data_IF_873570794423
#
_entry.id   IF_873570794423
#
_cell.length_a   1.000
_cell.length_b   1.000
_cell.length_c   1.000
_cell.angle_alpha   90.00
_cell.angle_beta   90.00
_cell.angle_gamma   90.00
#
_symmetry.space_group_name_H-M   'P 1'
#
loop_
_entity.id
_entity.type
_entity.pdbx_description
1 polymer ?
#
# COMPACT_ATOMS: atom_id res chain seq x y z
N UNK A 1 8.92 92.16 -35.88
CA UNK A 1 8.06 92.57 -34.72
C UNK A 1 8.73 91.91 -33.48
N UNK A 2 8.95 93.16 -32.89
CA UNK A 2 9.40 93.13 -31.28
C UNK A 2 10.12 92.53 -30.54
N UNK A 3 11.20 92.60 -30.68
CA UNK A 3 12.31 93.17 -28.85
C UNK A 3 12.55 92.57 -28.23
N UNK A 4 13.52 92.32 -27.52
CA UNK A 4 14.52 92.99 -26.62
C UNK A 4 14.88 91.69 -25.25
N UNK A 5 15.61 91.51 -24.87
CA UNK A 5 17.02 91.61 -24.36
C UNK A 5 17.29 91.63 -22.73
N UNK A 6 18.43 90.83 -22.45
CA UNK A 6 19.03 90.69 -21.39
C UNK A 6 18.31 90.83 -20.09
N UNK A 7 19.13 90.12 -18.54
CA UNK A 7 20.22 90.37 -17.88
C UNK A 7 20.69 88.56 -17.27
N UNK A 8 21.51 87.88 -17.71
CA UNK A 8 23.46 88.05 -16.38
C UNK A 8 22.41 87.75 -15.11
N UNK A 9 23.49 86.70 -14.44
CA UNK A 9 24.40 86.47 -12.91
C UNK A 9 23.59 85.73 -12.35
N UNK A 10 23.91 84.60 -11.47
CA UNK A 10 25.66 84.52 -10.81
C UNK A 10 25.77 83.01 -10.47
N UNK A 11 27.11 82.58 -10.49
CA UNK A 11 28.14 81.81 -10.08
C UNK A 11 27.44 80.90 -8.55
N UNK A 12 26.99 80.20 -8.17
CA UNK A 12 27.66 79.23 -6.95
C UNK A 12 27.59 77.65 -7.04
N UNK A 13 29.06 78.27 -6.10
CA UNK A 13 29.84 76.75 -5.83
C UNK A 13 29.19 75.93 -4.70
N UNK A 14 29.68 75.01 -4.46
CA UNK A 14 29.61 74.02 -3.32
C UNK A 14 28.03 73.26 -3.05
N UNK A 15 27.92 72.06 -2.55
CA UNK A 15 28.85 71.01 -1.96
C UNK A 15 28.35 69.58 -2.06
N UNK A 16 29.59 68.78 -2.64
CA UNK A 16 29.19 67.56 -2.29
C UNK A 16 28.85 67.03 -1.02
N UNK A 17 27.63 66.26 -0.74
CA UNK A 17 27.76 65.37 0.82
C UNK A 17 28.21 64.05 0.81
N UNK A 18 28.99 63.77 0.63
CA UNK A 18 28.95 62.44 0.94
C UNK A 18 27.90 61.35 1.77
N UNK A 19 26.95 60.83 1.44
CA UNK A 19 26.27 59.51 2.08
C UNK A 19 26.78 58.72 2.60
N UNK A 20 27.24 58.26 3.68
CA UNK A 20 27.35 57.39 3.89
C UNK A 20 26.46 56.25 4.17
N UNK A 21 26.19 54.82 3.83
CA UNK A 21 25.41 54.32 3.78
C UNK A 21 25.65 53.55 5.23
N UNK A 22 24.15 53.82 6.56
CA UNK A 22 24.24 53.14 7.33
C UNK A 22 23.94 51.78 7.18
N UNK A 23 25.46 51.15 7.94
CA UNK A 23 24.99 49.87 7.94
C UNK A 23 24.36 49.31 8.72
N UNK A 24 22.98 48.72 8.32
CA UNK A 24 21.77 47.70 9.15
C UNK A 24 22.06 46.32 9.54
N UNK A 25 22.30 46.81 10.98
CA UNK A 25 23.19 45.29 12.18
C UNK A 25 21.57 44.62 11.93
N UNK A 26 21.59 43.36 10.74
CA UNK A 26 20.50 42.34 10.73
C UNK A 26 19.86 41.93 12.15
N UNK A 27 18.64 42.13 11.74
CA UNK A 27 18.00 41.50 13.14
C UNK A 27 18.49 39.40 12.85
N UNK A 28 18.92 38.95 14.12
CA UNK A 28 19.20 37.76 13.79
C UNK A 28 17.59 37.04 14.46
N UNK A 29 17.37 36.31 12.97
CA UNK A 29 15.89 35.35 13.18
C UNK A 29 16.70 34.14 14.10
N UNK A 30 15.66 34.38 15.22
CA UNK A 30 15.30 33.19 16.13
C UNK A 30 14.66 32.29 14.73
N UNK A 31 15.60 31.13 14.63
CA UNK A 31 15.35 29.52 13.78
C UNK A 31 14.84 29.28 15.25
N UNK A 32 12.80 28.93 15.47
CA UNK A 32 12.59 28.43 15.80
C UNK A 32 12.81 27.23 15.29
N UNK A 33 13.20 26.42 16.56
CA UNK A 33 13.52 24.48 16.08
C UNK A 33 11.76 24.06 16.06
N UNK A 34 12.43 23.78 14.38
CA UNK A 34 11.16 22.90 14.08
C UNK A 34 11.04 21.59 14.43
N UNK A 35 9.89 21.38 15.35
CA UNK A 35 9.92 20.51 16.21
C UNK A 35 9.91 19.08 14.85
N UNK A 36 11.09 18.41 15.04
CA UNK A 36 11.37 17.46 13.93
C UNK A 36 10.00 16.20 13.73
N UNK A 37 8.96 16.18 13.19
CA UNK A 37 8.15 15.59 13.10
C UNK A 37 8.57 14.19 12.28
N UNK A 38 8.62 13.35 12.58
CA UNK A 38 9.12 12.00 11.98
C UNK A 38 7.80 11.96 10.71
N UNK A 39 7.82 11.49 9.59
CA UNK A 39 6.66 11.20 8.35
C UNK A 39 6.14 10.22 8.82
N UNK A 40 5.03 10.47 8.35
CA UNK A 40 4.02 9.29 8.53
C UNK A 40 4.37 7.39 8.12
N UNK A 41 4.83 6.41 9.05
CA UNK A 41 5.41 5.54 8.51
C UNK A 41 4.55 5.00 7.25
N UNK A 42 3.48 5.18 6.74
CA UNK A 42 2.98 5.34 4.85
C UNK A 42 2.95 6.04 4.20
N UNK A 43 4.14 7.64 4.32
CA UNK A 43 4.27 8.40 3.42
C UNK A 43 5.42 8.08 2.36
N UNK A 44 6.63 7.28 2.80
CA UNK A 44 7.64 6.74 2.14
C UNK A 44 7.87 5.40 1.70
N UNK A 45 8.68 5.19 1.14
CA UNK A 45 8.85 3.86 0.31
C UNK A 45 10.15 3.06 0.63
N UNK A 46 11.18 3.39 1.79
CA UNK A 46 12.57 3.09 2.13
C UNK A 46 12.37 1.92 2.93
N UNK A 47 13.05 0.89 2.97
CA UNK A 47 13.09 -0.18 3.80
C UNK A 47 13.17 0.12 5.29
N UNK A 48 11.99 -0.57 5.80
CA UNK A 48 12.56 -0.33 7.62
C UNK A 48 13.39 -1.55 8.00
N UNK A 49 14.73 -1.43 8.50
CA UNK A 49 15.21 -2.50 9.52
C UNK A 49 14.78 -2.27 10.59
N UNK A 50 14.11 -3.30 11.27
CA UNK A 50 14.04 -3.18 12.82
C UNK A 50 14.57 -4.84 13.56
N UNK A 51 14.39 -4.66 14.70
CA UNK A 51 14.53 -6.24 15.33
C UNK A 51 13.27 -6.04 16.25
N UNK A 52 12.42 -7.49 16.39
CA UNK A 52 11.63 -7.94 17.17
C UNK A 52 12.10 -8.65 18.22
N UNK A 53 12.14 -8.61 19.75
CA UNK A 53 12.85 -10.01 20.74
C UNK A 53 11.18 -9.97 21.23
N UNK A 54 11.13 -11.41 22.00
CA UNK A 54 9.77 -11.84 22.48
C UNK A 54 10.05 -13.62 22.43
N UNK A 55 9.01 -14.18 23.45
CA UNK A 55 9.61 -15.59 23.38
C UNK A 55 8.75 -16.35 21.85
N UNK A 56 9.39 -16.35 20.95
CA UNK A 56 9.14 -16.27 19.78
C UNK A 56 8.30 -17.75 19.57
N UNK A 57 8.86 -18.73 20.13
CA UNK A 57 8.47 -20.13 19.55
C UNK A 57 6.87 -20.07 20.35
N UNK A 58 6.78 -19.76 21.72
CA UNK A 58 5.21 -19.34 22.05
C UNK A 58 4.60 -19.14 21.43
N UNK A 59 4.74 -17.50 20.75
CA UNK A 59 4.31 -16.46 19.72
C UNK A 59 3.91 -16.85 18.45
N UNK A 60 4.72 -17.83 17.70
CA UNK A 60 4.52 -18.71 16.51
C UNK A 60 3.09 -19.85 16.82
N UNK A 61 3.21 -20.46 18.08
CA UNK A 61 2.85 -21.56 18.13
C UNK A 61 1.66 -20.79 18.66
N UNK A 62 0.97 -19.93 19.10
CA UNK A 62 -0.31 -19.95 19.61
C UNK A 62 -0.86 -19.09 18.55
N UNK A 63 -1.67 -20.32 18.03
CA UNK A 63 -2.77 -20.19 16.52
C UNK A 63 -3.55 -20.58 16.97
N UNK A 64 -4.41 -20.56 17.87
CA UNK A 64 -5.57 -21.06 18.34
C UNK A 64 -6.46 -19.64 18.34
N UNK A 65 -8.05 -20.00 18.40
CA UNK A 65 -9.03 -19.07 17.95
C UNK A 65 -9.12 -17.97 19.23
N UNK A 66 -8.39 -18.74 20.61
CA UNK A 66 -8.26 -18.05 21.62
C UNK A 66 -6.74 -17.51 22.41
N UNK A 67 -6.35 -17.15 20.52
CA UNK A 67 -5.15 -16.73 20.88
C UNK A 67 -4.49 -15.62 21.34
N UNK A 68 -3.56 -15.11 22.40
CA UNK A 68 -2.97 -14.05 23.19
C UNK A 68 -2.24 -13.20 22.41
N UNK A 69 -2.51 -11.66 22.90
CA UNK A 69 -1.17 -10.97 23.00
C UNK A 69 0.32 -11.50 23.50
N UNK A 70 1.42 -11.40 23.06
CA UNK A 70 2.86 -11.81 23.83
C UNK A 70 3.32 -10.46 23.42
N UNK A 71 4.16 -10.37 24.91
CA UNK A 71 4.40 -8.85 25.19
C UNK A 71 6.32 -9.33 24.35
N UNK A 72 6.33 -8.14 23.34
CA UNK A 72 7.99 -8.23 23.08
C UNK A 72 8.59 -6.81 22.80
N UNK A 73 9.26 -6.28 22.44
CA UNK A 73 10.36 -5.32 22.64
C UNK A 73 10.90 -5.53 20.76
N UNK A 74 10.37 -4.16 20.14
CA UNK A 74 10.71 -3.34 19.02
C UNK A 74 11.83 -2.66 19.16
N UNK A 75 12.81 -2.71 18.50
CA UNK A 75 14.00 -1.49 17.84
C UNK A 75 14.09 -1.27 17.00
N UNK A 76 14.89 -0.43 16.44
CA UNK A 76 15.45 0.27 15.20
C UNK A 76 16.50 0.92 15.56
N UNK A 77 17.11 1.63 14.52
CA UNK A 77 17.98 2.84 14.56
C UNK A 77 17.69 3.85 14.27
N UNK A 78 17.40 5.41 14.15
CA UNK A 78 17.17 6.31 14.23
C UNK A 78 18.48 7.60 14.14
N UNK A 79 19.22 7.36 12.73
CA UNK A 79 20.54 8.16 12.77
C UNK A 79 21.75 7.10 13.93
N UNK A 80 22.07 7.78 14.15
CA UNK A 80 22.71 7.37 16.01
C UNK A 80 22.23 6.65 16.99
N UNK A 81 21.24 6.80 16.84
CA UNK A 81 20.19 6.26 17.82
C UNK A 81 19.41 5.24 17.91
N UNK A 82 19.49 4.42 19.19
CA UNK A 82 18.36 3.43 19.11
C UNK A 82 17.55 3.79 19.24
N UNK A 83 15.97 3.44 18.92
CA UNK A 83 14.82 3.54 19.22
C UNK A 83 14.10 2.23 19.55
N UNK A 84 13.69 2.01 20.92
CA UNK A 84 13.35 1.26 21.43
C UNK A 84 11.94 1.51 21.77
N UNK A 85 11.19 0.46 21.77
CA UNK A 85 9.83 0.50 22.79
C UNK A 85 9.18 -0.93 23.17
N UNK A 86 8.41 -1.40 24.12
CA UNK A 86 7.53 -2.43 24.41
C UNK A 86 6.21 -2.49 23.44
N UNK A 87 5.69 -3.49 22.54
CA UNK A 87 4.76 -3.73 22.15
C UNK A 87 4.04 -5.61 21.96
N UNK A 88 3.05 -5.81 21.65
CA UNK A 88 2.17 -6.71 22.08
C UNK A 88 1.99 -7.33 20.23
N UNK A 89 2.45 -8.70 20.91
CA UNK A 89 2.11 -9.55 19.20
C UNK A 89 1.24 -10.21 19.64
N UNK A 90 0.39 -10.75 18.23
CA UNK A 90 -0.47 -11.79 17.97
C UNK A 90 -0.39 -11.77 16.48
N UNK A 91 -0.34 -13.38 16.69
CA UNK A 91 -0.77 -14.34 15.29
C UNK A 91 -2.47 -13.88 14.75
N UNK A 92 -2.41 -14.01 13.40
CA UNK A 92 -3.45 -13.75 12.74
C UNK A 92 -3.60 -14.34 11.30
N UNK A 93 -4.79 -14.14 10.70
CA UNK A 93 -5.09 -14.76 9.50
C UNK A 93 -6.25 -15.79 9.68
N UNK A 94 -6.23 -16.51 8.75
CA UNK A 94 -6.83 -18.10 8.44
C UNK A 94 -5.55 -18.94 8.02
N UNK A 95 -6.10 -19.21 6.70
CA UNK A 95 -4.95 -19.97 6.03
C UNK A 95 -3.78 -19.95 6.53
N UNK A 96 -2.58 -18.59 6.24
CA UNK A 96 -1.28 -18.41 6.82
C UNK A 96 -1.22 -18.54 8.50
N UNK A 97 -2.09 -18.62 9.10
CA UNK A 97 -2.63 -18.84 10.95
C UNK A 97 -2.19 -20.40 10.89
N UNK A 98 -2.80 -21.70 9.86
CA UNK A 98 -2.06 -23.00 10.33
C UNK A 98 -0.97 -23.23 9.84
N UNK A 99 -0.58 -23.88 10.83
CA UNK A 99 1.34 -24.78 10.89
C UNK A 99 1.35 -25.34 9.93
N UNK A 100 0.28 -26.24 9.34
CA UNK A 100 0.68 -27.28 7.98
C UNK A 100 1.06 -26.17 6.61
N UNK A 101 0.45 -25.11 6.95
CA UNK A 101 0.81 -24.29 5.70
C UNK A 101 2.12 -23.25 5.99
N UNK A 102 1.69 -22.67 6.93
CA UNK A 102 3.27 -21.60 7.29
C UNK A 102 3.51 -21.24 8.79
N UNK A 103 5.11 -21.75 8.94
CA UNK A 103 5.80 -22.19 10.14
C UNK A 103 5.94 -20.99 10.92
N UNK A 104 5.28 -19.78 10.19
CA UNK A 104 5.56 -18.58 10.65
C UNK A 104 4.34 -17.33 10.49
N UNK A 105 3.10 -17.93 11.21
CA UNK A 105 2.07 -17.05 11.07
C UNK A 105 2.22 -15.48 10.44
N UNK A 106 1.19 -14.76 9.73
CA UNK A 106 1.03 -13.41 9.90
C UNK A 106 0.89 -12.86 11.42
N UNK A 107 1.09 -11.67 11.53
CA UNK A 107 1.40 -10.94 12.71
C UNK A 107 0.61 -9.87 12.25
N UNK A 108 -0.27 -9.39 13.92
CA UNK A 108 -1.05 -8.14 14.60
C UNK A 108 0.44 -7.55 15.36
N UNK A 109 0.57 -6.64 15.80
CA UNK A 109 1.22 -5.54 16.11
C UNK A 109 0.64 -4.45 16.76
N UNK A 110 0.76 -4.49 18.37
CA UNK A 110 -0.33 -3.44 19.11
C UNK A 110 0.85 -2.56 19.77
N UNK A 111 0.99 -1.12 19.29
CA UNK A 111 1.93 -0.58 19.99
C UNK A 111 1.68 0.15 21.35
N UNK A 112 2.21 0.26 22.01
CA UNK A 112 2.18 1.22 23.54
C UNK A 112 2.29 2.37 22.60
N UNK A 113 1.26 3.31 23.06
CA UNK A 113 1.25 4.83 23.05
C UNK A 113 1.91 5.76 23.20
N UNK A 114 2.47 5.62 24.72
CA UNK A 114 3.40 6.25 25.18
C UNK A 114 4.67 6.75 24.15
N UNK A 115 5.05 4.95 24.08
CA UNK A 115 6.47 5.06 24.16
C UNK A 115 6.60 5.24 22.02
N UNK A 116 5.20 4.82 21.65
CA UNK A 116 5.23 5.64 20.15
C UNK A 116 5.47 6.52 19.59
N UNK A 117 4.59 7.59 20.43
CA UNK A 117 4.26 9.20 20.36
C UNK A 117 5.83 10.01 19.29
N UNK A 118 7.08 9.55 19.91
CA UNK A 118 7.76 10.30 19.08
C UNK A 118 8.60 9.05 18.21
N UNK A 119 8.11 8.01 17.91
CA UNK A 119 9.04 7.01 16.65
C UNK A 119 8.23 7.08 15.94
N UNK A 120 8.60 6.17 14.69
CA UNK A 120 8.43 6.02 12.78
C UNK A 120 6.77 5.16 13.13
N UNK A 121 6.80 5.05 14.37
CA UNK A 121 5.20 4.43 13.97
C UNK A 121 4.54 5.08 15.46
N UNK A 122 4.60 6.46 14.88
CA UNK A 122 3.72 7.53 15.98
C UNK A 122 2.61 7.73 15.19
N UNK A 123 1.21 7.68 16.20
CA UNK A 123 -0.20 8.12 15.39
C UNK A 123 -0.50 5.92 15.52
N UNK A 124 0.37 5.07 15.38
CA UNK A 124 -0.15 3.65 14.86
C UNK A 124 -0.34 3.10 16.01
N UNK A 125 -1.74 2.98 16.49
CA UNK A 125 -1.84 1.83 17.36
C UNK A 125 -2.21 0.44 17.63
N UNK A 126 -2.09 -0.06 16.26
CA UNK A 126 -2.06 -1.40 15.74
C UNK A 126 -2.08 -1.68 14.53
N UNK A 127 -1.22 -2.70 14.02
CA UNK A 127 -0.73 -2.52 12.43
C UNK A 127 -0.81 -4.22 12.40
N UNK A 128 -1.25 -4.64 10.87
CA UNK A 128 -0.94 -5.77 10.47
C UNK A 128 0.45 -5.99 9.69
N UNK A 129 1.16 -7.32 10.00
CA UNK A 129 2.32 -7.12 9.56
C UNK A 129 1.87 -8.72 8.97
N UNK A 130 2.70 -8.59 7.51
CA UNK A 130 2.52 -9.93 6.72
C UNK A 130 4.03 -10.60 6.84
N UNK A 131 4.04 -11.82 6.97
CA UNK A 131 5.26 -12.27 7.14
C UNK A 131 5.85 -12.96 6.51
N UNK A 132 7.12 -13.86 6.40
CA UNK A 132 7.12 -14.91 5.61
C UNK A 132 6.91 -16.42 5.29
N UNK A 133 6.10 -16.29 6.11
CA UNK A 133 5.41 -18.12 6.09
C UNK A 133 6.43 -19.17 6.35
N UNK A 134 7.87 -19.47 6.10
CA UNK A 134 8.29 -20.39 5.50
C UNK A 134 9.96 -20.29 5.99
N UNK A 135 10.66 -20.82 6.65
CA UNK A 135 11.71 -20.31 7.65
C UNK A 135 12.74 -19.98 6.23
N UNK A 136 12.64 -21.53 6.01
CA UNK A 136 13.41 -22.42 4.78
C UNK A 136 13.39 -22.01 3.71
N UNK A 137 12.64 -21.64 3.10
CA UNK A 137 12.77 -21.42 1.84
C UNK A 137 12.75 -20.19 1.09
N UNK A 138 13.65 -19.87 0.55
CA UNK A 138 13.74 -18.44 -0.53
C UNK A 138 12.63 -17.70 -1.10
N UNK A 139 11.71 -19.13 -1.83
CA UNK A 139 10.44 -18.69 -3.04
C UNK A 139 9.14 -18.08 -1.93
N UNK A 140 9.30 -18.18 -0.51
CA UNK A 140 8.77 -17.39 0.22
C UNK A 140 8.70 -16.14 0.36
N UNK A 141 10.14 -15.23 0.53
CA UNK A 141 10.54 -14.12 0.77
C UNK A 141 9.72 -13.44 -0.61
N UNK A 142 10.23 -14.45 -2.14
CA UNK A 142 9.56 -13.73 -3.01
C UNK A 142 8.15 -13.55 -3.02
N UNK A 143 7.24 -14.36 -2.42
CA UNK A 143 6.03 -14.46 -2.62
C UNK A 143 5.57 -13.49 -1.64
N UNK A 144 6.34 -12.91 -0.91
CA UNK A 144 5.91 -11.63 0.59
C UNK A 144 6.57 -10.13 -0.50
N UNK A 145 7.23 -10.77 -1.51
CA UNK A 145 7.48 -8.93 -2.17
C UNK A 145 6.49 -9.14 -2.95
N UNK A 146 6.28 -10.17 -3.75
CA UNK A 146 5.12 -9.91 -4.89
C UNK A 146 3.67 -9.43 -3.96
N UNK A 147 3.56 -9.76 -3.05
CA UNK A 147 2.38 -9.05 -2.09
C UNK A 147 2.67 -7.89 -1.99
N UNK A 148 3.49 -7.15 -1.34
CA UNK A 148 3.82 -6.40 -1.28
C UNK A 148 3.49 -5.29 -2.60
N UNK A 149 4.58 -5.74 -3.58
CA UNK A 149 4.33 -5.14 -4.83
C UNK A 149 3.16 -4.99 -5.34
N UNK A 150 1.94 -5.85 -5.57
CA UNK A 150 0.43 -5.50 -5.78
C UNK A 150 -0.11 -5.00 -5.06
N UNK A 151 0.19 -4.45 -3.68
CA UNK A 151 -0.38 -3.36 -2.86
C UNK A 151 0.08 -2.22 -3.79
N UNK A 152 1.26 -2.27 -3.76
CA UNK A 152 1.99 -0.46 -4.48
C UNK A 152 1.20 -0.30 -6.17
N UNK A 153 1.19 -1.50 -6.87
CA UNK A 153 0.52 -1.72 -8.12
C UNK A 153 -1.27 -0.91 -7.92
N UNK A 154 -1.40 -1.52 -7.01
CA UNK A 154 -3.03 -0.68 -6.82
C UNK A 154 -2.63 0.42 -6.39
N UNK A 155 -2.00 0.85 -5.81
CA UNK A 155 -1.92 1.94 -5.16
C UNK A 155 -1.78 3.08 -6.82
N UNK A 156 -0.90 2.64 -7.42
CA UNK A 156 -0.88 3.49 -8.71
C UNK A 156 -2.50 3.41 -9.57
N UNK A 157 -3.37 2.81 -9.25
CA UNK A 157 -4.88 2.69 -10.39
C UNK A 157 -5.71 4.00 -8.77
N UNK A 158 -5.40 3.84 -8.02
CA UNK A 158 -6.34 4.41 -7.23
C UNK A 158 -5.71 4.65 -5.78
N UNK A 159 -5.97 6.47 -5.17
CA UNK A 159 -5.79 6.71 -3.85
C UNK A 159 -6.53 5.58 -2.82
N UNK A 160 -7.46 5.27 -3.23
CA UNK A 160 -9.25 4.37 -2.45
C UNK A 160 -8.24 2.96 -2.30
N UNK A 161 -7.01 3.26 -1.89
CA UNK A 161 -5.86 1.29 -1.29
C UNK A 161 -5.43 1.80 -0.18
N UNK A 162 -4.70 0.44 0.58
CA UNK A 162 -4.34 0.36 1.69
C UNK A 162 -2.67 0.66 1.18
N UNK A 163 -2.15 1.76 1.95
CA UNK A 163 -0.63 1.44 1.40
C UNK A 163 0.29 0.84 2.46
N UNK A 164 1.17 0.19 1.76
CA UNK A 164 1.90 -1.01 2.86
C UNK A 164 3.86 -0.11 2.72
N UNK A 165 4.30 -0.50 3.40
CA UNK A 165 5.62 -0.27 3.84
C UNK A 165 6.76 -1.35 4.18
N UNK A 166 7.68 -1.91 3.34
CA UNK A 166 8.55 -3.16 3.96
C UNK A 166 9.48 -2.83 5.16
N UNK A 167 9.57 -4.17 5.23
CA UNK A 167 10.53 -4.17 6.30
C UNK A 167 11.44 -5.52 6.53
N UNK A 168 12.59 -5.17 6.69
CA UNK A 168 13.55 -6.13 6.42
C UNK A 168 13.15 -6.50 8.32
N UNK A 169 13.11 -7.49 8.98
CA UNK A 169 12.81 -8.15 10.55
C UNK A 169 13.80 -8.82 10.72
N UNK A 170 14.97 -8.40 11.88
CA UNK A 170 15.48 -9.61 12.71
C UNK A 170 14.42 -10.25 14.19
N UNK A 171 14.55 -11.05 13.88
CA UNK A 171 13.37 -11.49 15.09
C UNK A 171 14.44 -12.87 15.63
N UNK A 172 14.48 -12.25 17.21
CA UNK A 172 15.24 -13.01 17.94
C UNK A 172 14.16 -13.68 19.02
N UNK A 173 14.32 -14.81 19.80
CA UNK A 173 13.88 -15.55 20.36
C UNK A 173 14.76 -15.23 21.71
N UNK A 174 13.68 -14.46 23.27
CA UNK A 174 14.31 -14.58 24.36
C UNK A 174 14.56 -15.61 25.10
N UNK A 175 14.00 -16.96 24.81
CA UNK A 175 14.23 -17.57 25.65
C UNK A 175 15.22 -18.94 24.73
N UNK A 176 15.39 -18.60 24.01
CA UNK A 176 17.01 -19.15 23.46
C UNK A 176 16.64 -20.49 22.62
N UNK A 177 15.21 -20.39 22.83
CA UNK A 177 14.63 -22.23 21.59
C UNK A 177 14.32 -21.68 20.49
N UNK A 178 14.14 -20.96 19.69
CA UNK A 178 14.47 -20.57 18.33
C UNK A 178 16.10 -19.71 17.73
N UNK A 179 16.06 -19.76 16.76
CA UNK A 179 17.63 -19.12 16.42
C UNK A 179 17.23 -17.49 15.59
N UNK A 180 17.54 -16.87 15.69
CA UNK A 180 17.63 -15.49 15.09
C UNK A 180 17.30 -15.76 13.67
N UNK A 181 15.91 -15.16 13.18
CA UNK A 181 15.78 -15.19 12.09
C UNK A 181 15.59 -13.77 10.84
N UNK A 182 16.03 -13.24 9.94
CA UNK A 182 16.55 -12.28 9.52
C UNK A 182 15.61 -12.55 7.87
N UNK A 183 13.98 -11.55 7.92
CA UNK A 183 13.10 -11.74 7.23
C UNK A 183 12.34 -10.23 6.67
N UNK A 184 12.37 -10.66 5.03
CA UNK A 184 11.13 -9.42 4.99
C UNK A 184 9.93 -9.36 5.77
N UNK A 185 9.18 -8.52 5.60
CA UNK A 185 8.00 -8.68 6.11
C UNK A 185 7.36 -7.37 5.54
N UNK A 186 6.20 -7.53 5.19
CA UNK A 186 5.69 -5.74 4.88
C UNK A 186 4.41 -5.19 6.23
N UNK A 187 4.15 -3.76 6.45
CA UNK A 187 3.11 -3.13 7.12
C UNK A 187 1.90 -3.20 6.42
N UNK A 188 0.89 -3.06 6.43
CA UNK A 188 -0.71 -2.58 6.23
C UNK A 188 -1.07 -1.60 6.83
N UNK A 189 -1.74 -0.68 5.96
CA UNK A 189 -1.85 1.03 6.21
C UNK A 189 -3.23 0.23 7.32
N UNK A 190 -3.48 0.69 8.42
CA UNK A 190 -4.89 0.50 9.40
C UNK A 190 -5.91 0.87 8.22
N UNK A 191 -7.24 0.30 8.28
CA UNK A 191 -8.27 0.64 7.95
C UNK A 191 -8.94 2.53 8.10
N UNK A 192 -9.03 2.68 8.96
CA UNK A 192 -9.77 4.11 9.42
C UNK A 192 -8.89 4.65 9.00
N UNK A 193 -7.39 5.13 8.79
CA UNK A 193 -6.74 5.56 8.54
C UNK A 193 -6.63 5.79 7.21
N UNK A 194 -6.88 5.08 6.46
CA UNK A 194 -6.61 4.59 5.17
C UNK A 194 -7.82 5.33 4.38
N UNK A 195 -9.16 5.01 4.99
CA UNK A 195 -10.41 5.74 4.88
C UNK A 195 -10.13 7.01 5.14
N UNK A 196 -9.91 7.81 6.01
CA UNK A 196 -9.75 8.92 6.33
C UNK A 196 -8.90 10.00 5.66
N UNK A 197 -7.38 9.21 5.43
CA UNK A 197 -6.83 10.26 4.25
C UNK A 197 -7.25 10.11 2.80
N UNK A 198 -8.68 9.53 2.37
CA UNK A 198 -9.57 9.41 1.25
C UNK A 198 -10.77 9.96 1.41
N UNK A 199 -10.84 11.28 2.51
CA UNK A 199 -11.58 11.87 2.82
C UNK A 199 -12.90 11.17 3.18
N UNK A 200 -13.02 9.81 3.82
CA UNK A 200 -13.92 9.15 3.61
C UNK A 200 -13.80 8.51 5.16
N UNK A 201 -15.13 7.51 5.57
CA UNK A 201 -15.64 6.75 6.36
C UNK A 201 -15.00 4.92 6.24
N UNK A 202 -14.62 4.54 7.12
CA UNK A 202 -15.08 3.00 6.92
C UNK A 202 -15.85 2.56 7.63
N UNK A 203 -16.48 1.22 6.56
CA UNK A 203 -17.81 1.02 6.96
C UNK A 203 -17.46 -0.55 7.26
N UNK A 204 -18.32 -1.00 7.80
CA UNK A 204 -18.19 -2.48 8.63
C UNK A 204 -19.95 -3.11 8.34
N UNK A 205 -19.82 -3.02 7.14
CA UNK A 205 -21.37 -4.01 6.69
C UNK A 205 -21.17 -5.28 6.73
N UNK A 206 -21.78 -5.79 6.88
CA UNK A 206 -22.10 -7.85 6.46
C UNK A 206 -22.26 -7.99 4.81
N UNK A 207 -23.01 -7.70 4.12
CA UNK A 207 -23.30 -8.03 3.06
C UNK A 207 -23.61 -6.70 1.87
N UNK A 208 -22.85 -6.42 0.54
CA UNK A 208 -23.08 -5.68 -0.28
C UNK A 208 -23.25 -5.97 -1.42
N UNK A 209 -24.33 -5.70 -2.10
CA UNK A 209 -24.23 -6.49 -3.47
C UNK A 209 -23.92 -5.48 -4.25
N UNK A 210 -23.00 -5.75 -5.52
CA UNK A 210 -21.82 -4.92 -6.46
C UNK A 210 -22.38 -3.80 -6.82
N UNK A 211 -23.40 -3.80 -7.57
CA UNK A 211 -24.10 -2.69 -7.61
C UNK A 211 -24.66 -1.73 -7.15
N UNK A 212 -24.22 -1.71 -5.74
CA UNK A 212 -24.75 -0.44 -4.83
C UNK A 212 -23.28 0.08 -4.48
N UNK A 213 -22.34 -0.57 -4.93
CA UNK A 213 -20.93 -0.03 -4.92
C UNK A 213 -20.78 1.61 -6.12
N UNK A 214 -19.85 2.10 -5.81
CA UNK A 214 -19.07 2.86 -7.11
C UNK A 214 -19.04 1.94 -8.11
N UNK A 215 -19.65 2.31 -9.49
CA UNK A 215 -19.50 1.44 -10.81
C UNK A 215 -18.44 1.41 -10.70
N UNK A 216 -17.97 2.75 -11.42
CA UNK A 216 -16.56 2.83 -12.00
C UNK A 216 -15.31 2.57 -11.01
N UNK A 217 -15.58 2.37 -9.76
CA UNK A 217 -14.17 2.03 -8.66
C UNK A 217 -14.31 0.55 -8.72
N UNK A 218 -15.85 0.00 -8.76
CA UNK A 218 -15.56 -1.91 -8.33
C UNK A 218 -15.33 -2.55 -10.18
N UNK A 219 -15.70 -1.58 -11.04
CA UNK A 219 -15.30 -2.18 -12.19
C UNK A 219 -13.71 -2.07 -12.56
N UNK A 220 -13.51 -0.87 -11.84
CA UNK A 220 -11.81 -0.84 -11.99
C UNK A 220 -11.01 -1.67 -11.13
N UNK A 221 -11.47 -1.90 -9.98
CA UNK A 221 -11.23 -3.07 -8.85
C UNK A 221 -11.21 -4.84 -9.58
N UNK A 222 -12.21 -5.14 -10.45
CA UNK A 222 -12.08 -5.99 -11.11
C UNK A 222 -11.47 -6.40 -12.43
N UNK A 223 -11.11 -5.55 -13.22
CA UNK A 223 -10.45 -4.90 -13.96
C UNK A 223 -8.47 -5.59 -13.45
N UNK A 224 -8.22 -4.74 -12.48
CA UNK A 224 -7.03 -4.79 -11.30
C UNK A 224 -6.73 -6.26 -11.19
N UNK A 225 -7.95 -6.96 -10.17
CA UNK A 225 -8.03 -8.38 -9.99
C UNK A 225 -8.02 -9.18 -11.05
N UNK A 226 -8.50 -8.96 -12.63
CA UNK A 226 -8.06 -9.91 -13.20
C UNK A 226 -6.69 -9.51 -13.97
N UNK A 227 -6.02 -8.31 -14.10
CA UNK A 227 -4.27 -7.93 -13.97
C UNK A 227 -3.51 -8.84 -13.47
N UNK A 228 -3.69 -9.40 -12.41
CA UNK A 228 -2.79 -10.01 -11.16
C UNK A 228 -3.00 -11.19 -11.16
N UNK A 229 -4.30 -11.80 -11.53
CA UNK A 229 -5.18 -13.01 -12.02
C UNK A 229 -5.11 -13.40 -10.41
N UNK A 230 -6.31 -12.34 -9.92
CA UNK A 230 -6.73 -12.69 -8.45
C UNK A 230 -8.58 -12.72 -8.62
N UNK A 231 -8.45 -14.22 -8.14
CA UNK A 231 -10.00 -14.56 -8.01
C UNK A 231 -10.49 -14.84 -6.67
N UNK A 232 -10.13 -14.49 -5.43
CA UNK A 232 -10.17 -14.66 -3.94
C UNK A 232 -10.60 -13.25 -3.58
N UNK A 233 -11.87 -13.27 -4.08
CA UNK A 233 -12.23 -11.69 -3.44
C UNK A 233 -14.07 -11.80 -3.91
N UNK A 234 -14.79 -11.25 -3.34
CA UNK A 234 -16.06 -10.82 -3.63
C UNK A 234 -16.89 -9.58 -2.37
N UNK A 235 -17.75 -9.03 -3.56
CA UNK A 235 -18.01 -7.14 -2.48
C UNK A 235 -19.16 -8.37 -2.01
N UNK A 236 -20.30 -9.08 -2.78
CA UNK A 236 -21.21 -9.51 -1.70
C UNK A 236 -21.25 -10.31 -0.34
N UNK A 237 -20.24 -10.84 -0.03
CA UNK A 237 -19.73 -11.41 1.11
C UNK A 237 -18.83 -11.10 1.85
N UNK A 238 -17.86 -9.74 1.33
CA UNK A 238 -17.12 -8.73 1.94
C UNK A 238 -15.66 -9.57 1.85
N UNK A 239 -15.01 -10.78 1.07
CA UNK A 239 -14.24 -11.71 0.93
C UNK A 239 -12.98 -10.67 0.36
N UNK A 240 -11.88 -10.42 1.21
CA UNK A 240 -10.88 -9.62 1.03
C UNK A 240 -10.96 -8.52 -0.32
N UNK A 241 -12.54 -7.86 0.69
CA UNK A 241 -12.90 -6.35 -0.08
C UNK A 241 -13.26 -5.70 1.53
N UNK A 242 -12.66 -4.37 1.78
CA UNK A 242 -13.25 -3.13 2.14
C UNK A 242 -13.99 -2.42 2.09
N UNK A 243 -14.96 -1.61 2.67
CA UNK A 243 -15.53 -0.61 2.01
C UNK A 243 -15.33 0.17 3.34
N UNK A 244 -15.32 1.98 1.70
CA UNK A 244 -15.42 3.34 2.46
C UNK A 244 -16.64 3.63 1.67
N UNK A 245 -16.82 5.08 2.39
CA UNK A 245 -17.62 5.94 1.68
C UNK A 245 -17.75 7.45 2.53
N UNK A 246 -18.32 8.11 1.51
CA UNK A 246 -18.14 9.83 2.27
C UNK A 246 -19.36 9.67 3.12
N UNK A 247 -20.50 9.16 3.75
CA UNK A 247 -21.49 9.47 4.12
C UNK A 247 -22.32 8.04 4.44
N UNK A 248 -22.60 7.71 5.71
CA UNK A 248 -22.86 6.56 6.23
C UNK A 248 -23.87 5.69 5.17
N UNK A 249 -24.70 6.73 4.51
CA UNK A 249 -25.41 6.42 3.24
C UNK A 249 -25.63 6.22 1.72
N UNK A 250 -24.13 6.97 1.71
CA UNK A 250 -23.47 6.86 0.41
C UNK A 250 -23.09 5.68 -0.03
N UNK A 251 -23.29 5.45 -1.97
CA UNK A 251 -22.57 4.14 -2.20
C UNK A 251 -21.55 3.84 -1.95
N UNK A 252 -20.92 2.85 -1.59
CA UNK A 252 -19.38 2.37 -0.53
C UNK A 252 -18.74 2.70 -1.79
N UNK A 253 -17.11 2.65 -2.39
CA UNK A 253 -16.50 2.37 -2.29
C UNK A 253 -15.69 1.27 -2.35
N UNK A 254 -15.58 0.16 -3.07
CA UNK A 254 -14.90 -1.55 -2.49
C UNK A 254 -13.53 -0.88 -3.00
N UNK A 255 -12.51 -1.58 -1.43
CA UNK A 255 -11.27 -1.85 -1.61
C UNK A 255 -10.58 -2.98 -1.08
N UNK A 256 -9.61 -3.59 -2.41
CA UNK A 256 -9.25 -4.86 -2.05
C UNK A 256 -8.37 -4.90 -0.98
N UNK A 257 -8.07 -6.20 -0.37
CA UNK A 257 -6.36 -6.47 0.68
C UNK A 257 -6.68 -8.19 0.37
N UNK A 258 -5.38 -8.51 0.84
CA UNK A 258 -5.49 -9.96 1.14
C UNK A 258 -4.93 -10.45 -0.33
N UNK A 259 -4.02 -10.03 -0.80
CA UNK A 259 -3.45 -10.71 -2.18
C UNK A 259 -2.50 -11.94 -2.68
N UNK A 260 -2.81 -12.85 -1.34
CA UNK A 260 -1.61 -13.79 -1.25
C UNK A 260 -2.07 -14.98 -2.10
N UNK A 261 -3.71 -15.09 -2.70
CA UNK A 261 -3.75 -15.96 -3.41
C UNK A 261 -3.76 -15.23 -4.96
N UNK A 262 -3.47 -14.26 -5.26
CA UNK A 262 -2.78 -14.12 -6.82
C UNK A 262 -2.31 -14.99 -7.26
N UNK A 263 -2.03 -14.85 -8.77
CA UNK A 263 -1.40 -15.78 -9.57
C UNK A 263 -0.18 -15.04 -9.69
N UNK A 264 0.24 -13.51 -9.26
CA UNK A 264 1.76 -12.61 -9.26
C UNK A 264 2.28 -13.55 -8.17
N UNK A 265 2.09 -13.92 -6.83
CA UNK A 265 2.11 -14.00 -5.79
C UNK A 265 2.92 -15.94 -5.72
N UNK A 266 1.83 -16.25 -6.77
CA UNK A 266 2.22 -18.01 -7.13
C UNK A 266 2.58 -18.53 -5.38
N UNK A 267 1.47 -18.79 -4.62
CA UNK A 267 1.43 -19.41 -3.46
C UNK A 267 1.46 -20.73 -3.60
N UNK A 268 2.04 -21.74 -2.95
CA UNK A 268 2.32 -22.92 -3.39
C UNK A 268 0.96 -23.62 -2.99
N UNK A 269 0.19 -22.89 -1.49
CA UNK A 269 -1.24 -23.50 -0.79
C UNK A 269 -2.33 -22.77 -1.65
N UNK A 270 -1.90 -21.79 -2.59
CA UNK A 270 -3.23 -21.10 -2.95
C UNK A 270 -3.83 -22.40 -4.50
N UNK A 271 -5.33 -22.46 -4.23
CA UNK A 271 -6.00 -23.30 -5.51
C UNK A 271 -7.07 -22.85 -5.53
N UNK A 272 -7.49 -22.99 -7.12
CA UNK A 272 -8.62 -22.40 -7.79
C UNK A 272 -10.06 -22.78 -6.80
N UNK A 273 -10.75 -22.04 -6.79
CA UNK A 273 -11.81 -21.66 -6.10
C UNK A 273 -12.76 -23.10 -6.81
N UNK A 274 -13.80 -24.15 -6.60
CA UNK A 274 -14.03 -25.03 -7.30
C UNK A 274 -15.48 -24.70 -7.84
N UNK A 275 -15.98 -23.48 -7.14
CA UNK A 275 -16.74 -23.10 -7.85
C UNK A 275 -17.19 -21.93 -9.40
N UNK A 276 -15.49 -21.63 -9.48
CA UNK A 276 -15.34 -21.07 -10.99
C UNK A 276 -14.92 -22.03 -11.71
N UNK A 277 -14.95 -21.74 -13.10
CA UNK A 277 -14.67 -22.77 -14.31
C UNK A 277 -13.33 -22.45 -14.70
N UNK A 278 -12.36 -22.35 -13.51
CA UNK A 278 -10.98 -22.23 -13.92
C UNK A 278 -10.03 -23.51 -13.04
N UNK A 279 -9.23 -23.92 -14.27
CA UNK A 279 -8.29 -25.10 -13.54
C UNK A 279 -6.91 -24.70 -13.12
N UNK A 280 -6.76 -23.80 -12.74
CA UNK A 280 -5.45 -23.15 -12.31
C UNK A 280 -5.75 -21.89 -11.74
N UNK A 281 -5.17 -21.28 -10.51
CA UNK A 281 -5.01 -19.65 -10.24
C UNK A 281 -4.23 -18.92 -10.87
N UNK A 282 -3.55 -19.43 -12.41
CA UNK A 282 -2.63 -18.60 -13.27
C UNK A 282 -3.73 -18.14 -14.20
N UNK A 283 -4.74 -18.96 -14.40
CA UNK A 283 -5.93 -18.51 -15.28
C UNK A 283 -6.58 -16.99 -14.85
N UNK A 284 -6.60 -16.61 -16.03
CA UNK A 284 -7.32 -15.12 -15.68
C UNK A 284 -9.03 -15.06 -15.98
N UNK A 285 -9.60 -14.55 -14.50
CA UNK A 285 -11.08 -14.81 -14.61
C UNK A 285 -11.61 -13.35 -14.76
N UNK A 286 -12.45 -12.82 -15.85
CA UNK A 286 -12.93 -11.32 -15.00
C UNK A 286 -14.32 -11.68 -14.23
N UNK A 287 -14.22 -11.19 -12.83
CA UNK A 287 -15.47 -11.65 -11.99
C UNK A 287 -16.34 -10.00 -11.88
N UNK A 288 -16.21 -9.02 -13.09
CA UNK A 288 -16.92 -7.72 -12.90
C UNK A 288 -18.47 -8.20 -13.27
N UNK A 289 -19.38 -7.10 -13.03
CA UNK A 289 -20.68 -7.28 -13.83
C UNK A 289 -20.51 -6.94 -14.88
N UNK A 290 -20.73 -7.24 -16.09
CA UNK A 290 -21.43 -6.64 -17.71
C UNK A 290 -21.51 -5.22 -17.52
N UNK A 291 -20.61 -4.54 -18.54
CA UNK A 291 -20.48 -3.05 -18.60
C UNK A 291 -20.54 -2.92 -20.31
N UNK A 292 -20.68 -1.81 -20.43
CA UNK A 292 -20.46 -1.41 -22.39
C UNK A 292 -18.98 -1.30 -22.36
N UNK A 293 -19.10 -1.30 -23.92
CA UNK A 293 -17.74 -1.38 -24.39
C UNK A 293 -16.88 -0.14 -23.87
N UNK A 294 -17.62 0.99 -24.07
CA UNK A 294 -17.61 2.21 -23.76
C UNK A 294 -16.86 2.56 -22.46
N UNK A 295 -17.71 1.94 -21.11
CA UNK A 295 -17.36 2.01 -20.05
C UNK A 295 -16.00 1.54 -19.50
N UNK A 296 -15.83 0.30 -20.41
CA UNK A 296 -14.85 -0.97 -20.09
C UNK A 296 -12.81 0.48 -20.68
N UNK A 297 -13.51 0.66 -21.88
CA UNK A 297 -12.52 1.79 -22.93
C UNK A 297 -12.13 2.53 -21.65
N UNK A 298 -12.51 3.40 -21.20
CA UNK A 298 -12.69 4.54 -20.23
C UNK A 298 -11.32 4.03 -19.36
N UNK A 299 -11.71 3.11 -18.78
CA UNK A 299 -10.97 2.39 -17.74
C UNK A 299 -9.81 1.62 -18.35
N UNK A 300 -9.68 1.19 -19.42
CA UNK A 300 -8.59 0.73 -20.00
C UNK A 300 -8.03 1.67 -19.98
N UNK A 301 -8.09 2.82 -20.91
CA UNK A 301 -7.42 4.32 -21.28
C UNK A 301 -6.23 4.38 -20.06
N UNK A 302 -6.71 4.23 -18.70
CA UNK A 302 -5.79 3.96 -17.37
C UNK A 302 -4.85 3.23 -17.19
N UNK A 303 -5.24 2.10 -17.50
CA UNK A 303 -4.59 0.67 -17.11
C UNK A 303 -3.31 0.85 -18.47
N UNK A 304 -3.18 1.33 -19.71
CA UNK A 304 -2.45 1.44 -20.89
C UNK A 304 -1.45 2.79 -20.69
N UNK A 305 -1.93 3.50 -20.12
CA UNK A 305 -1.85 5.26 -19.63
C UNK A 305 -0.29 4.39 -18.44
N UNK A 306 -0.62 3.60 -17.35
CA UNK A 306 -0.16 3.48 -16.42
C UNK A 306 0.87 2.17 -16.81
N UNK A 307 0.47 1.40 -18.16
CA UNK A 307 1.94 0.56 -17.98
C UNK A 307 3.35 0.68 -18.12
N UNK A 308 4.05 1.37 -18.60
CA UNK A 308 5.49 1.32 -17.88
C UNK A 308 5.92 1.78 -16.71
N UNK A 309 5.24 2.71 -15.56
CA UNK A 309 5.30 2.79 -14.21
C UNK A 309 4.93 1.86 -13.72
N UNK A 310 3.96 0.77 -13.78
CA UNK A 310 3.71 -0.90 -13.72
C UNK A 310 4.63 -1.67 -13.50
N UNK A 311 5.44 -1.70 -15.20
CA UNK A 311 6.39 -2.45 -15.38
C UNK A 311 7.43 -2.13 -14.38
N UNK A 312 7.96 -0.83 -14.66
CA UNK A 312 8.76 -0.23 -13.29
C UNK A 312 9.07 -0.32 -12.50
N UNK A 313 7.89 -0.47 -11.65
CA UNK A 313 7.64 -1.02 -10.38
C UNK A 313 8.32 -2.18 -9.65
N UNK A 314 7.96 -3.42 -11.11
CA UNK A 314 8.29 -4.45 -10.69
C UNK A 314 10.13 -4.70 -10.97
N UNK A 315 10.25 -3.93 -11.81
CA UNK A 315 11.94 -4.42 -12.83
C UNK A 315 12.85 -3.73 -11.68
N UNK A 316 12.81 -2.26 -10.64
CA UNK A 316 13.06 -1.62 -10.06
C UNK A 316 13.21 -2.32 -8.97
N UNK A 317 12.69 -3.09 -8.05
CA UNK A 317 12.39 -4.19 -7.58
C UNK A 317 13.90 -4.73 -7.14
N UNK A 318 14.91 -3.96 -6.02
CA UNK A 318 16.08 -4.76 -5.75
C UNK A 318 15.91 -6.15 -4.94
N UNK A 319 14.31 -6.61 -4.31
CA UNK A 319 14.42 -7.74 -3.46
C UNK A 319 13.60 -9.06 -4.35
N UNK A 320 12.96 -8.46 -5.57
CA UNK A 320 12.82 -9.72 -6.37
C UNK A 320 13.94 -10.22 -7.42
N UNK A 321 13.65 -11.45 -7.47
CA UNK A 321 14.63 -12.16 -8.20
C UNK A 321 14.64 -12.36 -9.88
N UNK A 322 15.45 -11.81 -10.66
CA UNK A 322 14.89 -11.45 -12.53
C UNK A 322 14.05 -12.68 -12.85
N UNK A 323 14.16 -13.95 -12.34
CA UNK A 323 13.20 -14.81 -12.84
C UNK A 323 11.95 -14.73 -12.28
N UNK A 324 11.50 -13.94 -11.13
CA UNK A 324 10.30 -13.33 -10.74
C UNK A 324 9.92 -12.39 -11.13
N UNK A 325 10.85 -11.25 -12.08
CA UNK A 325 10.49 -9.99 -12.48
C UNK A 325 10.12 -10.53 -14.06
N UNK A 326 10.56 -11.46 -15.07
CA UNK A 326 10.17 -12.31 -15.99
C UNK A 326 8.89 -12.80 -16.35
N UNK A 327 8.48 -13.58 -15.14
CA UNK A 327 7.64 -13.83 -14.85
C UNK A 327 6.51 -13.08 -14.68
N UNK A 328 6.54 -11.95 -13.96
CA UNK A 328 5.12 -11.30 -14.16
C UNK A 328 5.06 -10.16 -15.01
N UNK A 329 6.38 -10.48 -15.51
CA UNK A 329 6.46 -9.43 -17.06
C UNK A 329 5.48 -10.12 -18.39
N UNK A 330 6.00 -10.90 -18.16
CA UNK A 330 5.42 -12.36 -19.35
C UNK A 330 3.69 -11.77 -19.09
N UNK A 331 3.26 -12.11 -17.62
CA UNK A 331 1.72 -12.14 -16.82
C UNK A 331 1.10 -10.60 -17.73
N UNK A 332 2.34 -9.49 -17.36
CA UNK A 332 1.64 -8.42 -17.78
C UNK A 332 1.08 -8.02 -19.40
N UNK A 333 2.44 -8.83 -20.33
CA UNK A 333 1.81 -8.68 -21.36
C UNK A 333 1.08 -9.36 -21.89
N UNK A 334 0.68 -10.40 -21.43
CA UNK A 334 -0.66 -11.33 -21.96
C UNK A 334 -1.45 -10.43 -21.59
N UNK A 335 -2.06 -9.74 -20.58
CA UNK A 335 -3.14 -8.95 -19.88
C UNK A 335 -3.09 -7.28 -21.37
N UNK A 336 -1.74 -6.97 -21.03
CA UNK A 336 -2.14 -5.94 -22.37
C UNK A 336 -2.65 -6.17 -24.00
N UNK A 337 -2.03 -7.64 -23.90
CA UNK A 337 -2.75 -8.56 -25.16
C UNK A 337 -4.05 -8.54 -25.82
N UNK A 338 -4.40 -8.43 -24.41
CA UNK A 338 -6.32 -8.73 -24.23
C UNK A 338 -6.89 -7.51 -24.39
N UNK A 339 -6.59 -6.06 -23.61
CA UNK A 339 -7.11 -4.59 -23.58
C UNK A 339 -6.59 -4.16 -24.74
N UNK A 340 -5.74 -4.78 -25.31
CA UNK A 340 -4.90 -4.06 -26.67
C UNK A 340 -5.90 -4.79 -28.41
N UNK A 341 -7.06 -6.04 -27.88
CA UNK A 341 -8.09 -6.41 -28.99
C UNK A 341 -9.04 -6.28 -28.26
N UNK A 342 -10.29 -5.35 -29.38
CA UNK A 342 -11.74 -5.45 -29.07
C UNK A 342 -12.25 -6.83 -28.93
N UNK A 343 -11.77 -7.83 -29.53
CA UNK A 343 -12.47 -8.95 -30.03
C UNK A 343 -12.39 -9.91 -28.59
N UNK A 344 -11.08 -9.79 -27.92
CA UNK A 344 -10.93 -10.60 -26.74
C UNK A 344 -11.38 -9.46 -25.60
N UNK A 345 -11.49 -8.18 -25.76
CA UNK A 345 -12.35 -7.24 -24.58
C UNK A 345 -13.83 -8.11 -24.63
N UNK A 346 -14.47 -7.99 -25.81
CA UNK A 346 -16.11 -8.57 -26.17
C UNK A 346 -15.62 -10.02 -25.11
N UNK A 347 -14.67 -10.92 -25.66
CA UNK A 347 -15.05 -12.21 -25.26
C UNK A 347 -14.56 -11.96 -23.63
N UNK A 348 -13.85 -11.77 -23.05
CA UNK A 348 -13.43 -11.70 -21.59
C UNK A 348 -14.37 -11.18 -20.53
N UNK A 349 -14.55 -9.74 -21.12
CA UNK A 349 -14.78 -8.93 -19.96
C UNK A 349 -16.35 -7.97 -20.19
N UNK A 350 -17.15 -8.88 -21.24
CA UNK A 350 -18.34 -8.13 -22.29
C UNK A 350 -19.33 -9.37 -21.96
N UNK A 351 -18.90 -10.61 -22.89
CA UNK A 351 -19.41 -12.36 -22.97
C UNK A 351 -20.11 -12.97 -21.58
N UNK A 352 -18.68 -13.26 -20.98
CA UNK A 352 -18.89 -13.97 -20.05
C UNK A 352 -18.52 -13.42 -18.74
N UNK A 353 -19.00 -12.26 -18.89
CA UNK A 353 -18.98 -10.88 -17.14
C UNK A 353 -20.33 -11.41 -16.33
N UNK A 354 -20.32 -11.12 -15.50
CA UNK A 354 -21.64 -11.79 -14.74
C UNK A 354 -22.50 -10.98 -14.82
N UNK A 355 -23.92 -11.02 -15.05
CA UNK A 355 -25.02 -10.68 -15.29
C UNK A 355 -25.75 -10.46 -14.04
N UNK A 356 -26.80 -9.11 -13.99
CA UNK A 356 -27.66 -8.98 -13.08
C UNK A 356 -28.80 -10.09 -12.89
N UNK A 357 -29.23 -10.55 -12.46
CA UNK A 357 -30.49 -11.18 -12.24
C UNK A 357 -31.27 -11.04 -11.35
N UNK A 358 -32.55 -9.93 -11.77
CA UNK A 358 -33.22 -9.47 -11.12
C UNK A 358 -34.20 -10.70 -10.82
N UNK A 359 -34.36 -10.80 -9.07
CA UNK A 359 -35.32 -11.81 -9.31
C UNK A 359 -36.53 -10.37 -9.11
N UNK A 360 -38.06 -11.44 -10.10
CA UNK A 360 -39.05 -10.74 -10.58
C UNK A 360 -39.91 -10.90 -9.27
#
# INVERSE_FOLDING_TARGET
MITKLRYILASILWSFILLHPLVSKGAASIQEDSIYRAPNLFESDSLIELSITTDLKSLVRDIGDKNKYHKARLSYHLGDSIVSMTVDLKTRGNFRKDRSICAFPPIRIKFNKSQSSYSLFHNQKKLKMVTHCQNRNSRYEQMIIQEYLIYKAYNLFTPESFRVRLAKITYKDSKGQMDPLIKHAFFIEDFEKMAERNGKIARYDSKVHQDHTLINKVTKLAIFQYLIGNTDWGVPTLHNIKLISKTPNSRPTPVPYDFDWASLVNAPYAVPNQKLDIKSIHERLYRGYKRSAKDLEYIFREFRMKKNVLYELYTNCEYLSDKEKERVLNYFDDFYKVIENPKRIKSEFIDHARTIKYQK
#
